data_IF_634906943805
#
_entry.id   IF_634906943805
#
_cell.length_a   1.000
_cell.length_b   1.000
_cell.length_c   1.000
_cell.angle_alpha   90.00
_cell.angle_beta   90.00
_cell.angle_gamma   90.00
#
_symmetry.space_group_name_H-M   'P 1'
#
loop_
_entity.id
_entity.type
_entity.pdbx_description
1 polymer ?
#
# COMPACT_ATOMS: atom_id res chain seq x y z
N UNK A 1 -9.37 27.83 3.19
CA UNK A 1 -8.55 26.80 3.56
C UNK A 1 -7.88 26.94 2.49
N UNK A 2 -6.40 26.73 2.58
CA UNK A 2 -4.93 27.24 2.83
C UNK A 2 -4.85 25.91 2.01
N UNK A 3 -4.15 26.05 0.47
CA UNK A 3 -3.85 24.14 -0.31
C UNK A 3 -2.09 24.62 0.19
N UNK A 4 -1.43 25.28 1.02
CA UNK A 4 -0.34 25.21 1.03
C UNK A 4 0.42 24.68 1.85
N UNK A 5 -0.47 23.42 2.66
CA UNK A 5 0.51 22.04 2.82
C UNK A 5 0.29 21.00 1.84
N UNK A 6 0.21 20.52 1.16
CA UNK A 6 0.28 19.41 0.35
C UNK A 6 -0.15 18.12 1.38
N UNK A 7 -1.14 16.86 0.66
CA UNK A 7 -1.60 15.88 1.14
C UNK A 7 -0.19 15.21 1.38
N UNK A 8 -0.12 14.03 2.58
CA UNK A 8 1.18 13.22 2.57
C UNK A 8 0.26 12.54 3.27
N UNK A 9 0.73 11.39 2.79
CA UNK A 9 -0.34 9.59 3.36
C UNK A 9 0.28 9.45 4.78
N UNK A 10 1.46 10.39 5.30
CA UNK A 10 0.87 10.43 7.01
C UNK A 10 0.43 10.59 8.01
N UNK A 11 -0.61 11.59 7.03
CA UNK A 11 -1.89 11.88 7.99
C UNK A 11 -3.17 11.31 8.17
N UNK A 12 -2.63 9.81 7.55
CA UNK A 12 -3.61 8.33 7.48
C UNK A 12 -3.55 8.18 8.88
N UNK A 13 -4.61 8.22 9.89
CA UNK A 13 -4.52 7.93 11.13
C UNK A 13 -4.53 6.34 11.15
N UNK A 14 -4.35 5.78 12.48
CA UNK A 14 -4.42 4.45 13.02
C UNK A 14 -5.20 3.71 12.57
N UNK A 15 -6.49 4.11 13.02
CA UNK A 15 -7.98 3.86 12.81
C UNK A 15 -8.16 4.04 11.08
N UNK A 16 -7.83 4.87 10.74
CA UNK A 16 -7.92 5.11 8.91
C UNK A 16 -6.90 3.86 8.39
N UNK A 17 -6.06 3.14 8.77
CA UNK A 17 -5.43 2.58 8.25
C UNK A 17 -6.11 0.73 8.57
N UNK A 18 -6.26 0.44 9.88
CA UNK A 18 -7.33 -0.38 10.09
C UNK A 18 -8.72 -0.53 9.13
N UNK A 19 -9.50 0.37 9.10
CA UNK A 19 -10.58 0.67 8.11
C UNK A 19 -9.95 0.30 6.72
N UNK A 20 -9.21 0.52 5.89
CA UNK A 20 -8.21 0.66 4.91
C UNK A 20 -8.67 -0.98 4.69
N UNK A 21 -7.53 -1.71 5.72
CA UNK A 21 -7.69 -3.19 5.88
C UNK A 21 -9.14 -4.15 5.86
N UNK A 22 -9.90 -3.78 7.03
CA UNK A 22 -11.00 -3.84 6.94
C UNK A 22 -11.94 -4.16 5.71
N UNK A 23 -11.61 -3.11 4.85
CA UNK A 23 -11.88 -2.83 3.40
C UNK A 23 -11.65 -3.70 2.19
N UNK A 24 -10.16 -4.26 2.50
CA UNK A 24 -9.62 -4.91 1.45
C UNK A 24 -8.12 -4.46 0.90
N UNK A 25 -8.20 -3.25 1.10
CA UNK A 25 -6.96 -2.51 0.74
C UNK A 25 -5.90 -2.67 1.87
N UNK A 26 -4.64 -2.90 1.15
CA UNK A 26 -3.40 -2.66 2.08
C UNK A 26 -2.98 -1.31 2.10
N UNK A 27 -2.94 -0.75 3.76
CA UNK A 27 -2.34 0.28 3.57
C UNK A 27 -0.90 0.76 3.19
N UNK A 28 -0.94 1.91 3.02
CA UNK A 28 0.74 2.26 2.20
C UNK A 28 1.49 1.57 3.65
N UNK A 29 2.58 1.47 3.58
CA UNK A 29 3.68 1.08 3.82
C UNK A 29 4.57 2.39 4.89
N UNK A 30 4.27 2.33 5.92
CA UNK A 30 5.10 2.88 7.08
C UNK A 30 6.67 2.74 6.78
N UNK A 31 7.28 1.72 6.25
CA UNK A 31 8.52 1.98 5.97
C UNK A 31 8.63 2.41 4.30
N UNK A 32 9.23 4.01 4.81
CA UNK A 32 10.21 4.87 3.73
C UNK A 32 11.46 4.04 3.44
N UNK A 33 11.87 2.89 3.72
CA UNK A 33 12.71 1.86 3.59
C UNK A 33 13.12 1.25 2.44
N UNK A 34 12.16 1.23 1.44
CA UNK A 34 12.42 0.74 -0.06
C UNK A 34 12.27 2.06 -0.89
N UNK A 35 12.34 3.08 -0.79
CA UNK A 35 13.28 4.33 -1.88
C UNK A 35 14.55 3.87 -1.53
N UNK A 36 15.17 2.87 -2.16
CA UNK A 36 16.63 2.36 -2.57
C UNK A 36 17.11 3.05 -3.78
N UNK A 37 16.40 4.44 -4.18
CA UNK A 37 16.80 4.48 -5.63
C UNK A 37 16.34 3.10 -6.20
N UNK A 38 16.25 2.19 -6.57
CA UNK A 38 15.64 0.94 -7.15
C UNK A 38 14.27 0.88 -7.51
N UNK A 39 13.93 1.67 -8.49
CA UNK A 39 12.76 1.19 -9.01
C UNK A 39 12.08 -0.58 -9.20
N UNK A 40 13.11 -1.00 -8.92
CA UNK A 40 12.75 -2.56 -9.48
C UNK A 40 12.05 -3.04 -7.35
N UNK A 41 12.49 -2.09 -6.48
CA UNK A 41 12.03 -2.48 -4.92
C UNK A 41 11.14 -2.32 -4.76
N UNK A 42 10.00 -3.09 -4.90
CA UNK A 42 8.90 -2.83 -4.69
C UNK A 42 8.51 -2.72 -3.00
N UNK A 43 7.82 -1.75 -2.38
CA UNK A 43 7.00 -1.67 -1.21
C UNK A 43 6.64 -2.89 -0.60
N UNK A 44 6.67 -3.65 0.14
CA UNK A 44 6.42 -4.95 1.03
C UNK A 44 4.75 -4.68 1.46
N UNK A 45 4.36 -5.10 0.74
CA UNK A 45 2.51 -4.85 0.91
C UNK A 45 2.27 -6.17 2.08
N UNK A 46 1.95 -5.67 3.25
CA UNK A 46 0.52 -6.63 4.09
C UNK A 46 -0.91 -6.78 3.79
N UNK A 47 -0.36 -8.00 3.47
CA UNK A 47 -1.88 -9.02 2.96
C UNK A 47 -3.37 -8.34 3.83
N UNK A 48 -4.23 -7.52 3.37
CA UNK A 48 -5.61 -7.21 4.19
C UNK A 48 -6.16 -8.16 4.78
N UNK A 49 -6.26 -9.70 4.24
CA UNK A 49 -7.17 -10.75 4.30
C UNK A 49 -6.56 -11.81 5.34
N UNK A 50 -4.92 -11.89 5.21
CA UNK A 50 -4.22 -12.72 5.74
C UNK A 50 -2.99 -12.39 6.98
N UNK A 51 -2.66 -11.03 6.79
CA UNK A 51 -1.59 -10.60 7.53
C UNK A 51 -0.19 -10.88 6.94
N UNK A 52 -0.11 -11.74 6.16
CA UNK A 52 1.30 -12.07 5.29
C UNK A 52 1.74 -11.14 4.31
N UNK A 53 3.50 -10.96 4.95
CA UNK A 53 4.30 -10.49 4.03
C UNK A 53 4.63 -11.07 2.69
N UNK A 54 4.33 -12.43 2.49
CA UNK A 54 4.59 -13.35 1.42
C UNK A 54 3.46 -12.99 0.34
N UNK A 55 3.90 -11.52 -0.09
CA UNK A 55 3.23 -10.43 -1.12
C UNK A 55 4.56 -11.10 -2.75
N UNK A 56 3.75 -10.69 -3.53
CA UNK A 56 4.27 -10.03 -4.81
C UNK A 56 3.60 -9.05 -5.33
N UNK A 57 4.27 -7.74 -5.99
CA UNK A 57 3.66 -6.90 -6.78
C UNK A 57 3.55 -7.44 -8.18
N UNK A 58 2.31 -7.33 -8.88
CA UNK A 58 2.22 -7.59 -10.00
C UNK A 58 1.79 -6.37 -11.48
N UNK A 59 1.50 -5.55 -10.60
CA UNK A 59 1.67 -4.26 -11.64
C UNK A 59 1.49 -2.96 -10.36
N UNK A 60 2.75 -2.56 -10.94
CA UNK A 60 2.63 -0.85 -10.43
C UNK A 60 1.71 -0.20 -9.99
N UNK A 61 0.48 -0.12 -11.26
CA UNK A 61 -0.40 1.07 -11.72
C UNK A 61 -1.83 -0.15 -11.31
N UNK A 62 -2.62 0.33 -10.59
CA UNK A 62 -4.32 -0.04 -10.34
C UNK A 62 -4.78 1.20 -11.08
N UNK A 63 -6.47 1.00 -10.83
CA UNK A 63 -7.10 1.88 -11.30
C UNK A 63 -7.04 3.44 -11.08
N UNK A 64 -6.24 3.71 -10.04
CA UNK A 64 -6.15 5.00 -9.57
C UNK A 64 -4.47 4.95 -9.93
N UNK A 65 -4.11 6.22 -9.92
CA UNK A 65 -1.96 6.71 -9.84
C UNK A 65 -2.28 6.31 -8.49
N UNK A 66 -2.49 6.49 -7.22
CA UNK A 66 -1.88 5.80 -5.99
C UNK A 66 -2.52 4.45 -5.61
N UNK A 67 -2.95 3.52 -5.88
CA UNK A 67 -3.05 2.50 -6.37
C UNK A 67 -1.70 1.48 -7.53
N UNK A 68 -1.65 -0.19 -6.30
CA UNK A 68 -0.37 -0.68 -7.00
C UNK A 68 -1.89 -2.33 -6.78
N UNK A 69 -1.35 -3.38 -7.89
CA UNK A 69 -1.86 -4.30 -7.55
C UNK A 69 -0.84 -5.15 -7.11
N UNK A 70 -0.59 -6.21 -6.09
CA UNK A 70 -0.22 -7.43 -5.35
C UNK A 70 -0.78 -8.51 -5.77
N UNK A 71 -0.52 -9.58 -5.36
CA UNK A 71 -0.90 -11.00 -4.70
C UNK A 71 -0.30 -11.85 -3.57
N UNK A 72 -1.23 -12.12 -3.32
CA UNK A 72 -0.37 -12.87 -1.74
C UNK A 72 -0.35 -14.33 -2.18
N UNK A 73 1.10 -15.18 -2.03
CA UNK A 73 1.27 -16.33 -2.23
C UNK A 73 0.87 -17.27 -0.76
N UNK A 74 0.71 -16.58 0.50
CA UNK A 74 -0.20 -17.54 1.28
C UNK A 74 -1.44 -17.46 1.68
N UNK A 75 -2.28 -16.78 1.26
CA UNK A 75 -3.82 -16.88 0.67
C UNK A 75 -4.20 -17.20 -0.82
N UNK A 76 -3.19 -16.95 -1.09
CA UNK A 76 -3.98 -16.69 -2.70
C UNK A 76 -4.78 -15.67 -3.34
N UNK A 77 -4.88 -14.96 -2.89
CA UNK A 77 -5.86 -13.43 -3.29
C UNK A 77 -4.79 -12.58 -3.58
N UNK A 78 -5.49 -11.77 -4.77
CA UNK A 78 -5.08 -10.54 -5.44
C UNK A 78 -6.04 -9.77 -4.33
N UNK A 79 -4.82 -8.48 -4.21
CA UNK A 79 -5.27 -7.25 -3.71
C UNK A 79 -5.15 -6.37 -4.04
N UNK A 80 -5.34 -5.10 -3.58
CA UNK A 80 -4.61 -3.77 -3.87
C UNK A 80 -3.67 -2.76 -2.78
N UNK A 81 -2.63 -1.78 -2.74
CA UNK A 81 -2.06 -1.19 -2.04
C UNK A 81 -2.24 -0.15 -2.63
N UNK A 82 -2.52 1.00 -1.15
CA UNK A 82 -2.36 2.65 -1.91
C UNK A 82 -0.69 2.18 -1.53
N UNK A 83 -0.36 3.64 -2.54
CA UNK A 83 1.14 3.63 -2.95
C UNK A 83 1.55 5.00 -1.65
N UNK A 84 2.74 5.15 -1.33
CA UNK A 84 3.41 6.31 -0.79
C UNK A 84 3.00 7.78 -1.35
N UNK A 85 2.39 8.58 -1.11
CA UNK A 85 2.89 10.13 -1.71
C UNK A 85 3.04 11.23 -0.59
#
# INVERSE_FOLDING_TARGET
>A
MSYAEPWTTERITPEGRRKLRESGFAPPSSDHALDSGDPASLPLAECPFCGSRDTATENLFGPTLCRSIHFCRACRQPFEQFKLV
#
